data_IF_428659323392
#
_entry.id   IF_428659323392
#
_cell.length_a   1.000
_cell.length_b   1.000
_cell.length_c   1.000
_cell.angle_alpha   90.00
_cell.angle_beta   90.00
_cell.angle_gamma   90.00
#
_symmetry.space_group_name_H-M   'P 1'
#
loop_
_entity.id
_entity.type
_entity.pdbx_description
1 polymer ?
#
# COMPACT_ATOMS: atom_id res chain seq x y z
N UNK A 1 42.41 -2.61 -17.78
CA UNK A 1 41.42 -3.00 -16.48
C UNK A 1 39.81 -1.90 -16.75
N UNK A 2 40.24 -0.80 -17.12
CA UNK A 2 39.33 -0.06 -17.22
C UNK A 2 38.42 -0.24 -18.38
N UNK A 3 38.58 -0.45 -18.98
CA UNK A 3 37.39 -0.88 -20.37
C UNK A 3 36.69 -2.58 -19.86
N UNK A 4 36.95 -3.04 -19.19
CA UNK A 4 35.90 -4.38 -18.45
C UNK A 4 35.10 -3.66 -17.88
N UNK A 5 35.20 -2.71 -16.89
CA UNK A 5 34.57 -1.88 -16.38
C UNK A 5 33.44 -1.34 -16.97
N UNK A 6 33.85 -0.14 -17.74
CA UNK A 6 33.03 0.50 -18.66
C UNK A 6 31.80 -0.55 -19.47
N UNK A 7 32.21 -1.84 -19.98
CA UNK A 7 31.38 -2.82 -20.38
C UNK A 7 30.77 -3.86 -19.72
N UNK A 8 31.15 -3.69 -18.17
CA UNK A 8 29.90 -3.89 -17.24
C UNK A 8 29.16 -3.22 -16.84
N UNK A 9 29.40 -1.88 -16.76
CA UNK A 9 28.41 -0.60 -16.29
C UNK A 9 27.35 -0.78 -17.57
N UNK A 10 27.81 -0.82 -18.90
CA UNK A 10 27.36 -0.45 -20.58
C UNK A 10 26.01 -2.15 -20.09
N UNK A 11 26.42 -3.18 -19.61
CA UNK A 11 25.88 -4.30 -19.59
C UNK A 11 24.66 -4.41 -18.18
N UNK A 12 24.84 -3.25 -17.28
CA UNK A 12 23.73 -2.98 -16.19
C UNK A 12 22.71 -2.24 -16.77
N UNK A 13 23.31 -0.59 -17.59
CA UNK A 13 22.52 0.16 -18.01
C UNK A 13 21.40 -0.29 -18.91
N UNK A 14 21.80 -1.35 -20.17
CA UNK A 14 21.18 -1.70 -20.59
C UNK A 14 19.74 -2.69 -20.08
N UNK A 15 20.36 -3.44 -18.93
CA UNK A 15 19.47 -3.91 -17.94
C UNK A 15 18.56 -3.29 -17.42
N UNK A 16 19.06 -1.74 -17.02
CA UNK A 16 18.00 -0.73 -16.20
C UNK A 16 17.01 -0.15 -17.15
N UNK A 17 17.48 -0.41 -18.49
CA UNK A 17 16.53 0.32 -19.76
C UNK A 17 14.84 -0.25 -19.96
N UNK A 18 14.01 0.23 -19.70
CA UNK A 18 12.77 -0.08 -20.15
C UNK A 18 12.82 -1.19 -21.18
N UNK A 19 12.09 -1.93 -21.89
CA UNK A 19 11.74 -3.01 -22.13
C UNK A 19 11.90 -2.85 -23.65
N UNK A 20 10.91 -1.47 -23.95
CA UNK A 20 11.39 -0.88 -25.47
C UNK A 20 12.39 -0.54 -25.31
N UNK A 21 13.40 -0.12 -24.78
CA UNK A 21 14.79 0.52 -25.26
C UNK A 21 15.64 -0.27 -25.26
N UNK A 22 15.42 -1.51 -25.21
CA UNK A 22 16.66 -2.63 -25.11
C UNK A 22 17.30 -2.74 -25.90
N UNK A 23 17.19 -2.57 -27.75
CA UNK A 23 18.35 -2.13 -28.39
C UNK A 23 18.75 -0.99 -28.34
N UNK A 24 18.52 0.05 -27.87
CA UNK A 24 19.49 0.91 -27.60
C UNK A 24 20.94 1.08 -26.23
N UNK A 25 20.04 -0.16 -25.37
CA UNK A 25 21.29 -0.90 -24.35
C UNK A 25 22.35 -1.63 -25.21
N UNK A 26 21.73 -2.37 -26.29
CA UNK A 26 22.63 -2.89 -27.41
C UNK A 26 23.63 -1.94 -28.57
N UNK A 27 22.91 -0.57 -28.73
CA UNK A 27 23.91 0.26 -29.16
C UNK A 27 24.50 1.00 -28.75
N UNK A 28 24.47 1.32 -26.72
CA UNK A 28 25.32 2.00 -25.93
C UNK A 28 26.70 0.60 -25.89
N UNK A 29 26.65 -0.26 -25.61
CA UNK A 29 27.37 -1.50 -25.61
C UNK A 29 28.78 -1.33 -26.60
N UNK A 30 27.84 -0.82 -27.80
CA UNK A 30 28.70 -0.91 -29.14
C UNK A 30 29.39 0.46 -29.26
N UNK A 31 29.02 1.56 -28.94
CA UNK A 31 29.70 2.47 -28.66
C UNK A 31 30.51 3.23 -27.73
N UNK A 32 30.80 1.96 -26.17
CA UNK A 32 31.64 1.80 -25.64
C UNK A 32 33.18 0.87 -26.30
N UNK A 33 32.97 0.13 -27.23
CA UNK A 33 34.11 -0.85 -28.03
C UNK A 33 34.42 0.69 -29.45
N UNK A 34 34.10 1.72 -29.16
CA UNK A 34 34.64 2.99 -30.45
C UNK A 34 34.99 3.96 -29.71
N UNK A 35 34.92 3.94 -28.00
CA UNK A 35 36.23 5.04 -27.66
C UNK A 35 37.22 4.93 -27.56
N UNK A 36 37.91 6.03 -28.19
CA UNK A 36 39.38 5.96 -28.31
C UNK A 36 40.16 5.99 -26.84
N UNK A 37 39.84 6.15 -25.95
CA UNK A 37 40.35 6.13 -24.42
C UNK A 37 39.73 5.35 -23.44
N UNK A 38 40.66 5.15 -22.86
CA UNK A 38 39.87 3.39 -21.58
C UNK A 38 38.91 5.02 -20.29
N UNK A 39 39.88 6.21 -20.11
CA UNK A 39 38.65 6.98 -19.52
C UNK A 39 37.57 7.52 -20.04
N UNK A 40 37.57 7.78 -21.31
CA UNK A 40 36.65 8.05 -22.41
C UNK A 40 35.43 7.40 -21.83
N UNK A 41 35.79 6.12 -22.45
CA UNK A 41 34.77 4.94 -21.79
C UNK A 41 33.96 4.77 -20.85
N UNK A 42 34.48 4.59 -20.02
CA UNK A 42 33.93 4.41 -18.94
C UNK A 42 33.45 5.84 -18.54
N UNK A 43 33.49 7.12 -18.68
CA UNK A 43 33.00 8.45 -18.36
C UNK A 43 31.70 7.71 -19.09
N UNK A 44 31.47 7.89 -20.82
CA UNK A 44 29.83 7.54 -21.48
C UNK A 44 29.46 6.38 -21.00
N UNK A 45 30.17 5.25 -20.21
CA UNK A 45 29.61 4.13 -19.37
C UNK A 45 28.65 4.61 -18.24
N UNK A 46 29.35 5.61 -17.51
CA UNK A 46 28.58 6.18 -16.14
C UNK A 46 27.59 7.10 -16.71
N UNK A 47 28.04 7.87 -17.87
CA UNK A 47 26.68 8.21 -18.27
C UNK A 47 25.70 7.72 -18.80
N UNK A 48 25.43 7.02 -19.45
CA UNK A 48 24.36 5.67 -19.76
C UNK A 48 23.85 5.19 -18.34
N UNK A 49 24.61 4.57 -17.49
CA UNK A 49 23.99 4.23 -16.06
C UNK A 49 22.78 5.34 -15.67
N UNK A 50 23.55 6.60 -15.43
CA UNK A 50 22.37 7.70 -15.14
C UNK A 50 21.12 7.62 -15.76
N UNK A 51 21.86 7.87 -17.20
CA UNK A 51 20.50 7.92 -18.16
C UNK A 51 19.75 6.88 -18.33
N UNK A 52 19.84 6.13 -17.92
CA UNK A 52 19.07 4.65 -17.76
C UNK A 52 18.36 4.58 -16.65
N UNK A 53 19.09 5.19 -15.86
CA UNK A 53 18.74 5.35 -14.42
C UNK A 53 17.48 6.51 -14.18
N UNK A 54 17.61 7.71 -14.78
CA UNK A 54 16.54 8.67 -15.03
C UNK A 54 15.80 8.11 -16.06
N UNK A 55 15.99 7.63 -17.02
CA UNK A 55 15.02 6.76 -17.75
C UNK A 55 14.20 5.90 -17.11
N UNK A 56 14.53 4.85 -16.19
CA UNK A 56 13.61 4.08 -15.33
C UNK A 56 12.70 4.67 -14.13
N UNK A 57 13.27 5.91 -13.45
CA UNK A 57 12.19 7.06 -12.24
C UNK A 57 11.10 7.68 -13.25
N UNK A 58 11.79 7.58 -14.98
CA UNK A 58 10.75 8.56 -15.11
C UNK A 58 9.72 7.29 -16.11
N UNK A 59 10.33 6.33 -16.20
CA UNK A 59 9.35 5.05 -16.85
C UNK A 59 7.53 4.91 -16.17
N UNK A 60 6.72 5.07 -16.41
CA UNK A 60 5.58 5.04 -16.19
C UNK A 60 5.15 4.18 -15.62
N UNK A 61 5.79 2.19 -15.76
CA UNK A 61 5.67 1.33 -15.42
C UNK A 61 6.19 1.49 -13.85
N UNK A 62 7.53 1.55 -13.79
CA UNK A 62 7.87 2.22 -12.22
C UNK A 62 7.60 2.77 -11.51
N UNK A 63 6.73 4.21 -12.24
CA UNK A 63 6.07 4.38 -10.92
C UNK A 63 4.97 4.71 -10.82
N UNK A 64 4.31 3.87 -11.33
CA UNK A 64 2.94 2.61 -11.13
C UNK A 64 3.21 1.25 -10.26
N UNK A 65 4.25 1.11 -10.17
CA UNK A 65 4.61 -0.19 -9.28
C UNK A 65 5.14 0.61 -7.97
N UNK A 66 5.92 1.39 -7.74
CA UNK A 66 6.23 2.59 -6.74
C UNK A 66 4.76 2.84 -6.16
N UNK A 67 3.98 3.02 -6.80
CA UNK A 67 2.26 3.67 -6.35
C UNK A 67 1.83 2.34 -5.73
N UNK A 68 1.40 1.47 -6.38
CA UNK A 68 1.12 0.08 -5.51
C UNK A 68 1.73 -0.40 -4.34
N UNK A 69 2.92 -0.17 -4.30
CA UNK A 69 3.90 -0.84 -3.21
C UNK A 69 3.71 0.11 -2.35
N UNK A 70 3.45 1.51 -2.38
CA UNK A 70 3.07 2.66 -0.93
C UNK A 70 1.52 2.28 -0.71
N UNK A 71 0.84 1.84 -1.76
CA UNK A 71 -0.82 1.14 -1.21
C UNK A 71 -0.87 0.34 -0.50
N UNK A 72 -0.13 -0.57 -1.21
CA UNK A 72 0.17 -1.78 -0.46
C UNK A 72 0.60 -2.09 1.11
N UNK A 73 1.87 -0.98 1.07
CA UNK A 73 2.56 -0.86 2.67
C UNK A 73 1.58 -0.33 3.82
N UNK A 74 1.09 1.08 3.11
CA UNK A 74 -0.05 1.57 3.59
C UNK A 74 -1.22 0.81 4.39
N UNK A 75 -1.60 -0.13 3.29
CA UNK A 75 -3.02 -1.18 4.02
C UNK A 75 -2.25 -1.94 4.90
N UNK A 76 -1.23 -2.78 4.34
CA UNK A 76 -0.30 -3.21 6.04
C UNK A 76 -0.35 -3.14 7.03
N UNK A 77 0.06 -1.30 7.02
CA UNK A 77 0.31 -1.13 8.34
C UNK A 77 -0.74 -0.49 8.72
N UNK A 78 -2.02 -0.30 8.47
CA UNK A 78 -3.24 -0.12 8.86
C UNK A 78 -3.89 -1.61 9.22
N UNK A 79 -3.55 -2.90 8.75
CA UNK A 79 -3.99 -4.16 9.09
C UNK A 79 -3.01 -4.24 10.55
N UNK A 80 -1.65 -3.98 10.69
CA UNK A 80 -1.21 -4.17 12.06
C UNK A 80 -1.51 -3.46 13.25
N UNK A 81 -2.33 -2.16 12.84
CA UNK A 81 -2.95 -1.26 13.77
C UNK A 81 -4.32 -2.13 14.21
N UNK A 82 -5.05 -2.26 13.57
CA UNK A 82 -6.26 -3.07 13.68
C UNK A 82 -5.56 -4.46 14.51
N UNK A 83 -5.02 -5.09 14.23
CA UNK A 83 -4.42 -6.01 15.18
C UNK A 83 -4.08 -5.60 16.55
N UNK A 84 -3.26 -4.79 16.30
CA UNK A 84 -2.94 -4.10 18.16
C UNK A 84 -4.20 -3.51 18.91
N UNK A 85 -5.26 -3.45 18.18
CA UNK A 85 -6.26 -3.13 18.83
C UNK A 85 -7.13 -3.91 19.18
N UNK A 86 -7.10 -5.14 18.54
CA UNK A 86 -7.62 -6.66 18.46
C UNK A 86 -7.23 -7.32 19.56
N UNK A 87 -5.78 -6.84 20.02
CA UNK A 87 -4.94 -7.82 20.98
C UNK A 87 -5.22 -6.75 22.68
N UNK A 88 -5.72 -5.55 21.94
CA UNK A 88 -5.47 -4.52 23.59
C UNK A 88 -7.04 -4.87 24.07
N UNK A 89 -8.05 -5.36 23.06
CA UNK A 89 -9.54 -5.55 22.89
C UNK A 89 -9.18 -7.15 24.02
N UNK A 90 -8.87 -8.30 23.26
CA UNK A 90 -8.58 -9.29 23.75
C UNK A 90 -8.01 -8.95 25.62
N UNK A 91 -6.54 -8.11 25.68
CA UNK A 91 -6.06 -7.99 27.06
C UNK A 91 -7.64 -7.77 27.82
N UNK A 92 -7.98 -6.43 27.64
CA UNK A 92 -9.52 -6.19 28.35
C UNK A 92 -10.50 -6.75 28.31
N UNK A 93 -10.31 -7.87 27.67
CA UNK A 93 -11.65 -9.40 28.13
C UNK A 93 -11.11 -10.43 29.54
N UNK A 94 -9.40 -10.10 29.49
CA UNK A 94 -8.90 -10.67 30.25
C UNK A 94 -9.18 -10.28 31.68
N UNK A 95 -9.77 -8.78 32.00
CA UNK A 95 -9.17 -8.11 33.26
C UNK A 95 -8.32 -7.13 32.99
N UNK A 96 -7.44 -6.72 31.68
CA UNK A 96 -6.67 -5.42 31.36
C UNK A 96 -7.79 -4.10 31.95
N UNK A 97 -6.81 -2.74 32.04
CA UNK A 97 -7.91 -1.69 32.62
C UNK A 97 -7.93 -1.16 30.64
N UNK A 98 -9.49 -1.20 31.30
CA UNK A 98 -10.27 -0.18 30.04
C UNK A 98 -9.95 1.60 30.26
N UNK A 99 -9.31 1.52 28.90
CA UNK A 99 -9.27 3.25 28.99
C UNK A 99 -10.45 3.94 28.46
N UNK A 100 -11.32 3.32 27.48
CA UNK A 100 -12.30 3.63 27.25
C UNK A 100 -13.32 3.61 28.25
N UNK A 101 -13.36 2.64 28.77
CA UNK A 101 -14.30 2.65 29.67
C UNK A 101 -14.39 3.44 30.69
N UNK A 102 -12.90 4.17 31.07
CA UNK A 102 -12.63 4.97 32.09
C UNK A 102 -13.01 6.49 31.94
N UNK A 103 -12.68 6.54 30.32
CA UNK A 103 -13.19 7.92 29.26
C UNK A 103 -15.11 8.30 29.64
N UNK A 104 -15.51 6.80 29.17
CA UNK A 104 -17.19 6.90 29.08
C UNK A 104 -17.33 7.44 31.01
N UNK A 105 -17.14 6.61 31.76
CA UNK A 105 -17.60 7.08 33.71
C UNK A 105 -17.08 8.72 33.52
N UNK A 106 -15.09 8.75 33.03
CA UNK A 106 -15.33 10.60 33.19
C UNK A 106 -16.13 11.51 31.98
N UNK A 107 -16.78 10.77 31.12
CA UNK A 107 -17.86 11.57 30.59
C UNK A 107 -19.46 11.35 31.21
N UNK A 108 -19.34 11.03 32.02
CA UNK A 108 -20.90 10.35 32.90
C UNK A 108 -21.98 9.66 31.80
N UNK A 109 -20.93 8.87 31.21
CA UNK A 109 -21.71 7.64 30.24
C UNK A 109 -22.79 6.95 31.23
N UNK A 110 -24.23 6.72 31.05
CA UNK A 110 -24.93 6.25 31.96
C UNK A 110 -24.75 4.43 31.86
N UNK A 111 -25.06 3.92 33.01
CA UNK A 111 -24.74 2.20 33.09
C UNK A 111 -25.36 1.42 32.13
N UNK A 112 -26.59 1.95 31.64
CA UNK A 112 -27.22 1.20 30.24
C UNK A 112 -26.24 1.06 29.27
N UNK A 113 -25.40 2.10 29.14
CA UNK A 113 -24.74 2.51 27.83
C UNK A 113 -23.41 1.99 28.04
N UNK A 114 -23.03 1.80 29.26
CA UNK A 114 -21.35 0.88 29.60
C UNK A 114 -21.93 -0.49 29.39
N UNK A 115 -22.82 -0.77 30.30
CA UNK A 115 -23.63 -2.60 29.95
C UNK A 115 -23.55 -2.70 28.51
N UNK A 116 -24.00 -2.02 27.49
CA UNK A 116 -24.43 -2.22 26.38
C UNK A 116 -22.64 -1.77 25.09
N UNK A 117 -21.68 -1.18 25.75
CA UNK A 117 -20.24 -1.97 25.56
C UNK A 117 -20.00 -2.12 25.82
N UNK A 118 -19.21 -3.15 27.22
CA UNK A 118 -19.17 -4.31 27.44
C UNK A 118 -19.64 -5.59 26.72
N UNK A 119 -21.48 -5.71 26.74
CA UNK A 119 -21.87 -6.73 25.69
C UNK A 119 -21.51 -6.63 24.33
N UNK A 120 -20.81 -5.25 23.70
CA UNK A 120 -20.73 -5.03 22.11
C UNK A 120 -19.21 -5.53 21.99
N UNK A 121 -18.23 -5.34 23.16
CA UNK A 121 -16.63 -5.44 22.99
C UNK A 121 -16.43 -6.65 22.36
N UNK A 122 -16.57 -8.16 22.38
CA UNK A 122 -16.07 -8.92 21.72
C UNK A 122 -16.50 -8.89 20.21
N UNK A 123 -17.67 -8.51 19.75
CA UNK A 123 -17.65 -8.39 18.64
C UNK A 123 -17.06 -7.25 17.85
N UNK A 124 -16.68 -5.79 18.39
CA UNK A 124 -15.80 -4.98 18.09
C UNK A 124 -14.08 -6.05 17.66
N UNK A 125 -13.78 -6.19 18.62
CA UNK A 125 -12.82 -7.40 18.37
C UNK A 125 -12.44 -8.29 17.65
N UNK A 126 -13.75 -9.09 17.16
CA UNK A 126 -13.39 -9.72 16.19
C UNK A 126 -13.49 -8.82 14.72
N UNK A 127 -14.53 -7.74 14.64
CA UNK A 127 -14.23 -7.00 13.53
C UNK A 127 -13.29 -6.69 13.49
N UNK A 128 -12.01 -5.43 14.66
CA UNK A 128 -10.81 -5.90 14.46
C UNK A 128 -10.26 -6.76 13.59
N UNK A 129 -9.84 -8.02 14.34
CA UNK A 129 -9.03 -9.42 13.68
C UNK A 129 -9.22 -9.65 12.18
N UNK A 130 -11.08 -9.67 12.14
CA UNK A 130 -11.47 -10.20 10.50
C UNK A 130 -10.76 -8.69 9.34
N UNK A 131 -11.25 -7.78 9.86
CA UNK A 131 -10.67 -6.23 9.22
C UNK A 131 -8.81 -6.51 9.03
N UNK A 132 -8.45 -6.65 9.72
CA UNK A 132 -6.61 -6.73 10.10
C UNK A 132 -6.25 -7.68 9.14
N UNK A 133 -7.02 -8.80 9.08
CA UNK A 133 -7.04 -9.76 7.91
C UNK A 133 -7.54 -10.06 6.72
N UNK A 134 -8.39 -8.95 6.33
CA UNK A 134 -8.70 -8.86 4.71
C UNK A 134 -8.09 -7.73 4.20
N UNK A 135 -7.33 -7.18 5.14
CA UNK A 135 -6.63 -5.44 4.62
C UNK A 135 -5.20 -6.15 4.63
N UNK A 136 -4.43 -7.18 5.30
CA UNK A 136 -3.66 -7.88 4.81
C UNK A 136 -3.67 -8.76 3.76
N UNK A 137 -4.54 -9.36 3.30
CA UNK A 137 -4.36 -10.15 2.02
C UNK A 137 -4.95 -9.35 1.37
N UNK A 138 -5.41 -8.07 1.25
CA UNK A 138 -5.55 -6.80 -0.14
C UNK A 138 -4.10 -6.66 -0.31
N UNK A 139 -3.57 -6.11 0.88
CA UNK A 139 -2.05 -5.65 0.45
C UNK A 139 -1.23 -6.69 0.12
N UNK A 140 -1.26 -7.77 0.22
CA UNK A 140 -0.60 -9.52 -0.37
C UNK A 140 -1.13 -9.20 -1.69
N UNK A 141 -2.06 -9.93 -1.90
CA UNK A 141 -2.61 -9.57 -3.91
C UNK A 141 -2.66 -8.47 -4.24
N UNK A 142 -2.10 -7.18 -4.28
CA UNK A 142 -1.95 -5.73 -4.80
C UNK A 142 -0.55 -6.16 -4.79
N UNK A 143 0.50 -6.68 -3.84
CA UNK A 143 1.92 -6.97 -4.30
C UNK A 143 1.98 -7.75 -5.69
N UNK A 144 1.24 -8.69 -5.12
CA UNK A 144 0.98 -9.67 -6.71
C UNK A 144 0.70 -9.58 -7.85
N UNK A 145 -0.26 -8.05 -7.64
CA UNK A 145 -0.84 -7.62 -8.66
C UNK A 145 -2.15 -9.03 -8.90
N UNK A 146 -2.26 -9.33 -8.67
CA UNK A 146 -3.63 -9.86 -8.52
C UNK A 146 -4.75 -9.42 -8.00
N UNK A 147 -5.19 -8.42 -9.21
CA UNK A 147 -6.28 -7.42 -8.77
C UNK A 147 -8.23 -8.20 -8.83
N UNK A 148 -8.07 -9.14 -8.97
CA UNK A 148 -9.44 -9.82 -8.61
C UNK A 148 -9.57 -10.15 -7.85
N UNK A 149 -8.54 -10.86 -6.56
CA UNK A 149 -8.54 -11.66 -5.46
C UNK A 149 -8.14 -10.15 -4.30
N UNK A 150 -7.33 -9.13 -5.29
CA UNK A 150 -7.35 -8.18 -3.97
C UNK A 150 -9.25 -7.71 -4.29
N UNK A 151 -9.58 -7.26 -5.16
CA UNK A 151 -10.68 -7.08 -5.28
C UNK A 151 -11.73 -7.36 -4.15
N UNK A 152 -11.61 -8.58 -4.42
CA UNK A 152 -12.37 -9.73 -3.27
C UNK A 152 -12.15 -9.31 -1.80
N UNK A 153 -10.87 -9.02 -1.48
CA UNK A 153 -10.54 -9.12 -0.35
C UNK A 153 -10.93 -8.15 0.02
N UNK A 154 -10.37 -6.58 -0.21
CA UNK A 154 -10.84 -5.15 -0.53
C UNK A 154 -12.44 -5.23 -0.44
N UNK A 155 -13.28 -6.25 -1.17
CA UNK A 155 -15.06 -5.91 -0.42
C UNK A 155 -15.24 -6.96 0.57
N UNK A 156 -14.80 -7.82 1.04
CA UNK A 156 -14.89 -8.53 2.81
C UNK A 156 -14.27 -7.17 3.38
N UNK A 157 -13.01 -6.58 3.24
CA UNK A 157 -12.76 -5.57 4.69
C UNK A 157 -14.12 -4.34 4.62
N UNK A 158 -14.47 -3.73 3.27
CA UNK A 158 -15.34 -2.78 3.53
C UNK A 158 -16.72 -3.61 4.45
N UNK A 159 -17.19 -4.70 3.76
CA UNK A 159 -18.26 -5.07 4.42
C UNK A 159 -18.28 -5.49 6.09
N UNK A 160 -16.92 -6.09 6.46
CA UNK A 160 -16.69 -5.98 8.00
C UNK A 160 -16.53 -4.74 8.32
N UNK A 161 -15.93 -3.56 7.74
CA UNK A 161 -15.74 -2.32 8.15
C UNK A 161 -17.68 -1.88 8.32
N UNK A 162 -18.44 -1.86 7.43
CA UNK A 162 -19.86 -1.38 7.57
C UNK A 162 -20.17 -2.18 9.05
N UNK A 163 -20.43 -3.16 8.90
CA UNK A 163 -20.58 -4.20 10.20
C UNK A 163 -20.23 -3.20 11.43
N UNK A 164 -19.21 -2.93 11.60
CA UNK A 164 -18.08 -2.27 12.67
C UNK A 164 -18.75 -0.88 13.09
N UNK A 165 -19.02 -0.52 11.59
CA UNK A 165 -19.49 0.47 12.05
C UNK A 165 -21.06 0.94 12.46
N UNK A 166 -22.01 -0.18 11.82
CA UNK A 166 -23.06 -0.24 12.31
C UNK A 166 -23.03 -0.93 13.82
N UNK A 167 -22.35 -1.67 14.18
CA UNK A 167 -22.39 -1.91 15.64
C UNK A 167 -21.92 -0.83 16.44
N UNK A 168 -20.87 0.35 16.18
CA UNK A 168 -20.21 1.28 17.26
C UNK A 168 -21.99 2.29 17.07
N UNK A 169 -22.25 2.80 15.68
CA UNK A 169 -23.02 3.32 15.77
C UNK A 169 -24.77 3.39 16.54
N UNK A 170 -24.92 1.82 17.52
CA UNK A 170 -25.61 1.53 17.77
C UNK A 170 -25.49 1.28 19.04
N UNK A 171 -24.65 1.48 19.39
CA UNK A 171 -24.01 1.78 20.76
C UNK A 171 -23.64 3.11 20.70
N UNK A 172 -22.48 3.79 20.37
CA UNK A 172 -22.47 5.09 20.88
C UNK A 172 -22.93 6.28 19.51
N UNK A 173 -24.64 6.59 19.98
CA UNK A 173 -25.29 7.33 18.97
C UNK A 173 -24.84 8.59 18.52
N UNK A 174 -23.79 9.71 19.57
CA UNK A 174 -23.67 10.54 20.04
C UNK A 174 -22.61 10.98 20.92
N UNK A 175 -21.56 11.19 20.05
CA UNK A 175 -20.41 11.77 20.54
C UNK A 175 -19.97 12.64 19.62
N UNK A 176 -20.48 14.18 19.20
CA UNK A 176 -19.63 14.81 18.24
C UNK A 176 -18.18 15.29 17.98
N UNK A 177 -17.89 15.07 19.15
CA UNK A 177 -16.19 14.93 19.59
C UNK A 177 -15.40 13.90 19.54
N UNK A 178 -16.18 12.54 19.39
CA UNK A 178 -15.24 11.31 19.17
C UNK A 178 -14.71 11.55 18.02
N UNK A 179 -13.47 11.10 17.50
CA UNK A 179 -12.84 10.68 16.12
C UNK A 179 -13.24 9.27 15.55
N UNK A 180 -13.93 8.56 15.32
CA UNK A 180 -14.22 7.07 14.86
C UNK A 180 -13.16 7.00 14.29
N UNK A 181 -12.53 5.68 14.71
CA UNK A 181 -11.38 5.39 14.24
C UNK A 181 -12.04 4.50 12.62
N UNK A 182 -12.81 4.62 12.14
CA UNK A 182 -13.43 3.80 10.89
C UNK A 182 -13.26 4.92 9.80
N UNK A 183 -13.10 6.79 10.10
CA UNK A 183 -12.83 7.74 8.87
C UNK A 183 -11.83 6.67 7.99
N UNK A 184 -10.59 6.17 8.51
CA UNK A 184 -9.43 6.18 7.66
C UNK A 184 -10.04 5.06 6.64
N UNK A 185 -10.81 4.00 6.96
CA UNK A 185 -11.86 3.12 6.15
C UNK A 185 -12.46 3.67 4.89
N UNK A 186 -13.49 4.81 5.63
CA UNK A 186 -13.86 5.74 4.53
C UNK A 186 -12.92 6.15 3.28
N UNK A 187 -11.50 6.97 3.97
CA UNK A 187 -10.54 7.35 3.41
C UNK A 187 -10.23 6.49 1.86
N UNK A 188 -10.16 4.63 2.13
CA UNK A 188 -9.57 4.27 1.61
C UNK A 188 -10.47 3.14 0.86
N UNK A 189 -11.89 3.81 1.13
CA UNK A 189 -12.87 3.12 0.24
C UNK A 189 -13.52 4.19 -1.18
N UNK A 190 -13.09 5.41 -0.50
CA UNK A 190 -12.61 6.09 -1.90
C UNK A 190 -10.98 6.23 -2.96
N UNK A 191 -10.30 6.02 -2.36
CA UNK A 191 -9.07 6.35 -2.70
C UNK A 191 -8.85 4.86 -3.77
N UNK A 192 -8.72 3.81 -3.15
CA UNK A 192 -8.52 2.49 -3.85
C UNK A 192 -9.34 2.03 -5.22
N UNK A 193 -10.60 2.64 -5.58
CA UNK A 193 -11.64 2.87 -6.79
C UNK A 193 -10.92 3.67 -7.62
N UNK A 194 -10.58 5.11 -6.96
CA UNK A 194 -9.80 5.79 -7.85
C UNK A 194 -8.91 5.58 -8.79
N UNK A 195 -7.50 5.10 -7.79
CA UNK A 195 -6.44 4.30 -8.54
C UNK A 195 -6.68 3.26 -9.03
N UNK A 196 -7.69 2.68 -8.96
CA UNK A 196 -8.04 1.48 -10.19
C UNK A 196 -8.86 2.08 -11.28
N UNK A 197 -9.59 2.83 -11.28
CA UNK A 197 -9.97 3.36 -12.51
C UNK A 197 -8.97 4.38 -13.23
N UNK A 198 -8.06 4.51 -12.28
CA UNK A 198 -7.42 5.86 -12.83
C UNK A 198 -6.01 5.00 -13.72
N UNK A 199 -5.97 3.37 -12.92
CA UNK A 199 -4.68 2.38 -13.82
C UNK A 199 -5.15 1.77 -15.21
N UNK A 200 -6.68 1.59 -15.31
CA UNK A 200 -7.50 1.17 -16.12
C UNK A 200 -7.51 1.91 -17.36
N UNK A 201 -7.39 3.07 -17.21
CA UNK A 201 -7.37 4.26 -18.13
C UNK A 201 -6.12 4.69 -18.75
N UNK A 202 -5.18 4.56 -18.10
CA UNK A 202 -4.01 4.37 -18.93
C UNK A 202 -3.32 3.31 -19.02
N UNK A 203 -3.96 2.05 -18.63
CA UNK A 203 -3.50 1.01 -19.93
C UNK A 203 -3.88 1.15 -20.88
N UNK A 204 -5.53 1.52 -21.09
CA UNK A 204 -6.42 1.67 -22.55
C UNK A 204 -5.53 2.70 -23.46
N UNK A 205 -5.38 3.74 -22.59
CA UNK A 205 -4.47 4.93 -23.55
C UNK A 205 -3.14 4.38 -24.26
N UNK A 206 -2.60 3.56 -23.35
CA UNK A 206 -1.20 2.93 -23.87
C UNK A 206 -1.40 1.93 -24.71
N UNK A 207 -2.71 1.40 -24.87
CA UNK A 207 -2.74 0.21 -25.87
C UNK A 207 -3.23 1.35 -27.37
N UNK A 208 -3.67 2.19 -27.04
CA UNK A 208 -4.01 3.32 -28.41
C UNK A 208 -3.46 3.72 -29.32
N UNK A 209 -2.16 4.00 -28.57
CA UNK A 209 -1.13 4.42 -29.27
C UNK A 209 0.10 3.46 -29.94
N UNK A 210 0.18 1.95 -29.55
CA UNK A 210 0.57 0.78 -30.36
C UNK A 210 -0.10 1.01 -31.80
#
# INVERSE_FOLDING_TARGET
MMRRVAYALGDIASRLLPKAHRPWGDAMIAEIGHADADRAALGFAIGCVVAALQARVCDGETRFFAGLWSIALLTAFFAVLRFECAVNGVWVLLGAPDRMEEALLQHGATRSLIASYEAGRPFVILCFLALGCTELAAAWFLSRRDYRRFLCAWCAAFFVAAIAVAIQLSIVWSAPDLPSEFHPLLMQAIAVPALLTWSQIRREHARRMQ
#
